data_IF_690794015922
#
_entry.id   IF_690794015922
#
_cell.length_a   1.000
_cell.length_b   1.000
_cell.length_c   1.000
_cell.angle_alpha   90.00
_cell.angle_beta   90.00
_cell.angle_gamma   90.00
#
_symmetry.space_group_name_H-M   'P 1'
#
loop_
_entity.id
_entity.type
_entity.pdbx_description
1 polymer ?
#
# COMPACT_ATOMS: atom_id res chain seq x y z
N UNK A 1 5.24 -16.34 16.28
CA UNK A 1 4.76 -15.12 17.19
C UNK A 1 3.35 -15.57 15.74
N UNK A 2 2.18 -15.12 16.37
CA UNK A 2 0.95 -15.13 15.89
C UNK A 2 0.68 -13.73 15.64
N UNK A 3 0.76 -12.77 14.11
CA UNK A 3 1.09 -11.68 13.66
C UNK A 3 -0.75 -10.91 13.83
N UNK A 4 -1.87 -11.78 14.42
CA UNK A 4 -2.86 -11.10 14.17
C UNK A 4 -3.31 -9.77 14.96
N UNK A 5 -2.17 -9.12 15.72
CA UNK A 5 -2.30 -7.77 16.22
C UNK A 5 -2.22 -7.06 15.11
N UNK A 6 -1.31 -7.16 13.78
CA UNK A 6 -1.01 -6.42 12.65
C UNK A 6 -2.23 -6.22 11.74
N UNK A 7 -3.51 -7.29 11.35
CA UNK A 7 -4.83 -7.09 11.11
C UNK A 7 -4.21 -7.55 9.69
N UNK A 8 -4.74 -6.84 8.61
CA UNK A 8 -4.56 -7.06 6.87
C UNK A 8 -3.08 -6.70 6.70
N UNK A 9 -2.83 -8.10 5.60
CA UNK A 9 -1.61 -7.72 4.96
C UNK A 9 -1.80 -6.42 3.75
N UNK A 10 -1.04 -5.78 3.34
CA UNK A 10 -1.23 -5.33 2.33
C UNK A 10 -1.18 -6.20 0.73
N UNK A 11 -1.34 -5.79 0.11
CA UNK A 11 -1.65 -6.19 -1.49
C UNK A 11 -0.08 -5.68 -1.85
N UNK A 12 0.94 -5.84 -2.24
CA UNK A 12 1.72 -5.42 -3.00
C UNK A 12 3.39 -5.10 -2.07
N UNK A 13 4.18 -5.10 -2.04
CA UNK A 13 5.68 -4.84 -1.27
C UNK A 13 6.80 -3.73 -2.30
N UNK A 14 7.38 -3.36 -1.42
CA UNK A 14 8.38 -2.84 -2.14
C UNK A 14 9.25 -3.79 -3.06
N UNK A 15 9.31 -5.04 -2.38
CA UNK A 15 9.98 -6.36 -3.38
C UNK A 15 8.90 -6.64 -4.16
N UNK A 16 8.14 -6.68 -4.09
CA UNK A 16 6.78 -7.09 -4.87
C UNK A 16 5.65 -6.56 -5.01
N UNK A 17 5.42 -5.20 -5.83
CA UNK A 17 5.01 -4.50 -6.15
C UNK A 17 3.38 -4.91 -6.81
N UNK A 18 2.29 -4.14 -6.60
CA UNK A 18 1.05 -4.43 -7.10
C UNK A 18 1.44 -3.54 -8.56
N UNK A 19 1.07 -4.55 -9.83
CA UNK A 19 1.02 -4.22 -11.26
C UNK A 19 0.07 -5.02 -12.07
N UNK A 20 -0.97 -4.87 -11.13
CA UNK A 20 -2.32 -5.34 -11.90
C UNK A 20 -3.59 -4.38 -12.21
N UNK A 21 -4.18 -5.17 -12.63
CA UNK A 21 -5.77 -3.98 -12.41
C UNK A 21 -6.82 -4.76 -11.95
N UNK A 22 -7.31 -4.19 -10.73
CA UNK A 22 -8.29 -4.12 -9.92
C UNK A 22 -9.56 -3.63 -10.15
N UNK A 23 -10.61 -3.94 -10.64
CA UNK A 23 -11.93 -3.77 -10.18
C UNK A 23 -12.62 -3.95 -8.88
N UNK A 24 -13.24 -3.19 -8.43
CA UNK A 24 -14.13 -3.74 -7.30
C UNK A 24 -15.15 -3.54 -7.44
N UNK A 25 -15.72 -3.57 -8.78
CA UNK A 25 -17.66 -4.11 -9.27
C UNK A 25 -18.09 -3.44 -8.75
N UNK A 26 -17.75 -2.47 -7.58
CA UNK A 26 -19.14 -1.41 -7.20
C UNK A 26 -18.80 -1.99 -5.31
N UNK A 27 -18.34 -2.66 -5.00
CA UNK A 27 -17.92 -3.30 -3.99
C UNK A 27 -17.34 -2.14 -2.95
N UNK A 28 -18.01 -2.73 -1.73
CA UNK A 28 -17.41 -1.98 -0.37
C UNK A 28 -16.46 -2.84 0.41
N UNK A 29 -15.27 -2.51 0.87
CA UNK A 29 -14.52 -2.95 2.07
C UNK A 29 -15.01 -2.40 3.44
N UNK A 30 -16.02 -3.07 4.54
CA UNK A 30 -16.23 -2.07 5.76
C UNK A 30 -14.82 -2.59 6.61
N UNK A 31 -14.43 -2.05 7.83
CA UNK A 31 -13.65 -1.86 8.74
C UNK A 31 -12.29 -2.85 8.53
N UNK A 32 -11.61 -2.30 7.58
CA UNK A 32 -10.18 -2.68 7.13
C UNK A 32 -9.24 -2.27 8.27
N UNK A 33 -8.57 -3.40 8.89
CA UNK A 33 -7.80 -2.80 10.02
C UNK A 33 -6.54 -3.12 9.81
N UNK A 34 -5.54 -2.31 9.51
CA UNK A 34 -4.23 -2.46 9.68
C UNK A 34 -3.33 -1.59 10.40
N UNK A 35 -2.79 -2.53 10.98
CA UNK A 35 -1.50 -1.67 12.48
C UNK A 35 -0.15 -2.36 11.92
N UNK A 36 0.46 -1.18 11.37
CA UNK A 36 2.02 -1.61 10.93
C UNK A 36 2.65 -0.23 11.44
N UNK A 37 2.12 0.79 12.37
CA UNK A 37 2.87 1.93 12.68
C UNK A 37 4.45 1.45 13.79
N UNK A 38 5.18 1.99 13.69
CA UNK A 38 5.99 2.17 14.21
C UNK A 38 5.98 2.65 15.68
N UNK A 39 6.50 1.25 17.04
CA UNK A 39 6.05 1.38 18.30
C UNK A 39 6.96 2.54 19.38
N UNK A 40 8.07 2.02 18.70
CA UNK A 40 9.71 2.57 18.91
C UNK A 40 9.60 4.49 19.12
N UNK A 41 9.25 5.75 19.94
CA UNK A 41 9.60 6.78 19.86
C UNK A 41 10.73 7.08 20.07
N UNK A 42 11.50 6.90 18.82
CA UNK A 42 13.21 7.05 19.02
C UNK A 42 13.42 7.95 18.00
N UNK A 43 12.94 9.19 18.00
CA UNK A 43 13.73 10.63 17.05
C UNK A 43 13.35 10.34 15.92
N UNK A 44 14.62 10.67 15.08
CA UNK A 44 14.17 11.02 13.75
C UNK A 44 14.50 9.48 13.21
N UNK A 45 14.65 8.34 13.64
CA UNK A 45 14.25 6.93 13.09
C UNK A 45 13.77 6.17 13.73
N UNK A 46 12.28 5.29 13.24
CA UNK A 46 11.69 4.52 12.94
C UNK A 46 12.28 3.27 12.67
N UNK A 47 12.77 2.43 13.35
CA UNK A 47 13.36 1.32 12.39
C UNK A 47 12.03 0.44 12.60
N UNK A 48 11.38 -0.15 13.57
CA UNK A 48 9.90 -1.04 13.97
C UNK A 48 9.12 -1.27 12.76
N UNK A 49 8.31 0.00 12.16
CA UNK A 49 7.36 -0.13 11.78
C UNK A 49 7.52 -0.52 10.23
N UNK A 50 6.16 -0.72 9.52
CA UNK A 50 6.36 -0.87 7.75
C UNK A 50 6.15 -0.01 7.13
N UNK A 51 6.61 0.50 5.92
CA UNK A 51 6.26 1.29 4.77
C UNK A 51 5.53 1.31 4.09
N UNK A 52 4.16 2.07 3.19
CA UNK A 52 3.59 1.63 1.95
C UNK A 52 2.35 1.01 2.40
N UNK A 53 1.76 1.30 3.54
CA UNK A 53 0.57 0.72 4.14
C UNK A 53 -1.13 1.12 3.56
N UNK A 54 -1.53 -0.04 3.11
CA UNK A 54 -2.88 0.28 2.65
C UNK A 54 -3.36 -0.88 2.23
N UNK A 55 -4.80 -1.35 1.84
CA UNK A 55 -5.26 -2.65 0.94
C UNK A 55 -4.18 -2.60 0.35
N UNK A 56 -3.26 -2.12 -1.04
CA UNK A 56 -2.68 -2.12 -1.38
C UNK A 56 -1.06 -1.36 -1.18
N UNK A 57 -0.33 -2.39 -0.49
CA UNK A 57 0.54 -1.04 -0.13
C UNK A 57 1.98 -0.49 -0.65
N UNK A 58 2.08 -1.45 -2.26
CA UNK A 58 2.99 -0.50 -3.26
C UNK A 58 2.32 -0.77 -4.25
N UNK A 59 1.53 0.26 -5.49
CA UNK A 59 1.33 -0.04 -6.84
C UNK A 59 2.54 0.51 -7.50
N UNK A 60 2.56 -0.31 -8.95
CA UNK A 60 3.54 0.06 -9.70
C UNK A 60 2.89 0.30 -10.93
N UNK A 61 3.11 1.00 -11.61
CA UNK A 61 3.02 0.80 -13.66
C UNK A 61 4.00 -0.74 -13.52
N UNK A 62 3.14 -1.84 -14.21
CA UNK A 62 3.53 -3.25 -15.12
C UNK A 62 4.49 -2.21 -16.17
N UNK A 63 5.31 -3.31 -17.08
CA UNK A 63 5.91 -3.20 -18.06
C UNK A 63 5.11 -2.92 -19.28
N UNK A 64 4.21 -3.71 -19.50
CA UNK A 64 3.32 -4.00 -20.36
C UNK A 64 1.67 -3.76 -20.20
N UNK A 65 1.51 -2.60 -19.26
CA UNK A 65 0.43 -2.27 -18.48
C UNK A 65 0.28 -1.26 -17.69
N UNK A 66 -0.20 -0.38 -17.45
CA UNK A 66 -0.53 0.42 -16.24
C UNK A 66 -1.29 -0.24 -14.92
N UNK A 67 -0.96 -0.39 -14.02
CA UNK A 67 -1.54 -0.61 -12.55
C UNK A 67 -3.11 0.42 -12.21
N UNK A 68 -4.11 0.01 -11.99
CA UNK A 68 -5.30 0.62 -12.06
C UNK A 68 -6.26 -0.45 -10.90
N UNK A 69 -6.71 0.38 -9.94
CA UNK A 69 -7.57 0.32 -8.77
C UNK A 69 -8.84 1.34 -8.65
N UNK A 70 -10.05 0.27 -9.51
CA UNK A 70 -11.07 1.74 -9.22
C UNK A 70 -12.04 0.99 -8.95
N UNK A 71 -13.24 1.20 -8.44
CA UNK A 71 -14.76 1.05 -8.18
C UNK A 71 -14.71 0.23 -6.76
N UNK A 72 -13.65 0.90 -6.00
CA UNK A 72 -13.76 -0.12 -4.94
C UNK A 72 -14.07 0.64 -3.53
N UNK A 73 -14.91 0.98 -3.06
CA UNK A 73 -15.48 1.22 -1.68
C UNK A 73 -14.70 1.40 -0.87
N UNK A 74 -13.81 2.01 0.17
CA UNK A 74 -13.66 1.80 1.75
C UNK A 74 -14.40 2.88 2.79
N UNK A 75 -14.99 2.03 3.80
CA UNK A 75 -15.75 2.37 5.03
C UNK A 75 -15.04 2.40 6.02
N UNK A 76 -14.89 3.18 6.94
CA UNK A 76 -14.35 3.14 8.54
C UNK A 76 -12.76 2.21 8.55
N UNK A 77 -12.16 2.53 8.04
CA UNK A 77 -10.50 1.84 7.61
C UNK A 77 -10.02 2.56 9.13
N UNK A 78 -9.38 1.50 9.73
CA UNK A 78 -8.26 2.00 10.71
C UNK A 78 -6.64 0.99 9.84
N UNK A 79 -6.47 2.10 9.34
CA UNK A 79 -5.09 2.06 9.35
C UNK A 79 -3.85 2.63 9.48
N UNK A 80 -2.76 2.18 9.64
CA UNK A 80 -1.86 2.89 10.31
C UNK A 80 -0.61 2.34 9.85
N UNK A 81 0.45 3.48 9.82
CA UNK A 81 1.91 2.39 8.81
C UNK A 81 2.68 3.52 9.73
N UNK A 82 3.64 3.15 9.00
CA UNK A 82 5.32 4.29 9.56
C UNK A 82 5.84 5.19 8.51
N UNK A 83 5.45 4.76 7.22
CA UNK A 83 5.39 6.12 6.16
C UNK A 83 4.59 5.74 4.94
N UNK A 84 3.99 6.49 4.33
CA UNK A 84 3.10 6.02 3.11
C UNK A 84 2.22 5.54 3.30
N UNK A 85 1.04 6.12 3.95
CA UNK A 85 -0.11 5.23 4.67
C UNK A 85 -1.19 5.67 3.90
N UNK A 86 -2.42 4.99 3.61
CA UNK A 86 -3.23 5.59 3.10
C UNK A 86 -4.55 4.30 3.02
N UNK A 87 -5.90 4.31 3.32
CA UNK A 87 -6.90 3.50 3.31
C UNK A 87 -6.29 2.83 2.20
N UNK A 88 -6.54 2.89 1.00
CA UNK A 88 -6.67 2.14 -0.18
C UNK A 88 -5.18 1.62 -0.85
N UNK A 89 -4.65 2.40 -0.85
CA UNK A 89 -3.66 2.48 -0.97
C UNK A 89 -2.21 3.23 -0.92
N UNK A 90 -1.03 2.39 -0.38
CA UNK A 90 -0.19 3.27 0.50
C UNK A 90 0.88 4.48 -0.10
N UNK A 91 1.60 3.64 -1.60
CA UNK A 91 2.88 4.00 -2.21
C UNK A 91 2.20 3.70 -3.71
N UNK A 92 1.91 4.99 -4.82
CA UNK A 92 2.00 4.22 -6.23
C UNK A 92 3.39 5.35 -6.42
N UNK A 93 3.99 4.15 -7.17
CA UNK A 93 5.06 4.26 -8.34
C UNK A 93 5.20 4.29 -9.72
N UNK A 94 5.38 5.10 -10.38
CA UNK A 94 5.37 5.78 -11.65
C UNK A 94 6.49 5.68 -12.81
N UNK A 95 7.00 4.42 -13.32
CA UNK A 95 8.65 4.98 -13.50
C UNK A 95 8.57 5.54 -15.14
N UNK A 96 8.94 6.90 -14.91
CA UNK A 96 9.36 7.93 -16.23
C UNK A 96 10.68 7.44 -16.39
N UNK A 97 10.84 6.59 -17.51
CA UNK A 97 12.31 6.72 -18.27
C UNK A 97 12.42 7.11 -19.28
N UNK A 98 12.90 8.70 -19.05
CA UNK A 98 13.25 9.30 -20.51
C UNK A 98 14.79 9.53 -20.87
N UNK A 99 15.41 8.46 -21.65
CA UNK A 99 16.51 8.78 -22.43
C UNK A 99 16.05 9.23 -23.69
N UNK A 100 16.20 10.63 -24.13
CA UNK A 100 16.55 10.74 -25.44
C UNK A 100 18.15 11.13 -25.73
N UNK A 101 18.22 9.76 -26.51
CA UNK A 101 19.92 9.91 -26.77
C UNK A 101 20.41 10.81 -27.63
N UNK A 102 22.22 10.60 -27.60
CA UNK A 102 22.98 11.41 -28.49
C UNK A 102 23.36 10.39 -29.27
#
# INVERSE_FOLDING_TARGET
MWEAVKGWEPIGTESNPFTGVYDGDGKTISNLYINRKATTPSGAYFSDGEDNIGLFGLVQEGTTADAAIYNLGIINPVVSGRRATGSLVGKVLVSSVATTGS
#
